data_IF_321326934254
#
_entry.id   IF_321326934254
#
_cell.length_a   1.000
_cell.length_b   1.000
_cell.length_c   1.000
_cell.angle_alpha   90.00
_cell.angle_beta   90.00
_cell.angle_gamma   90.00
#
_symmetry.space_group_name_H-M   'P 1'
#
loop_
_entity.id
_entity.type
_entity.pdbx_description
1 polymer ?
#
# COMPACT_ATOMS: atom_id res chain seq x y z
N UNK A 1 -63.65 27.77 69.80
CA UNK A 1 -63.93 26.89 69.16
C UNK A 1 -64.47 25.75 69.66
N UNK A 2 -65.83 24.82 69.16
CA UNK A 2 -66.20 24.01 69.78
C UNK A 2 -64.87 22.88 69.35
N UNK A 3 -65.09 21.73 70.62
CA UNK A 3 -64.81 20.77 70.28
C UNK A 3 -64.93 20.24 68.78
N UNK A 4 -66.25 20.26 68.49
CA UNK A 4 -66.78 19.43 66.98
C UNK A 4 -66.51 20.09 66.08
N UNK A 5 -66.05 21.60 66.31
CA UNK A 5 -65.40 22.45 64.59
C UNK A 5 -63.92 22.08 64.59
N UNK A 6 -63.39 21.45 65.48
CA UNK A 6 -61.95 21.08 65.68
C UNK A 6 -61.57 19.86 64.83
N UNK A 7 -62.55 19.16 65.25
CA UNK A 7 -62.73 17.60 64.90
C UNK A 7 -63.05 17.49 63.68
N UNK A 8 -63.93 18.61 62.76
CA UNK A 8 -64.15 18.59 61.59
C UNK A 8 -63.09 19.29 60.47
N UNK A 9 -62.39 20.04 60.94
CA UNK A 9 -61.44 20.20 60.28
C UNK A 9 -60.12 19.63 60.26
N UNK A 10 -59.95 18.65 61.27
CA UNK A 10 -59.08 17.78 60.87
C UNK A 10 -59.35 16.83 60.07
N UNK A 11 -60.76 16.31 60.52
CA UNK A 11 -61.19 15.17 59.26
C UNK A 11 -60.96 16.18 57.89
N UNK A 12 -61.65 17.42 57.86
CA UNK A 12 -61.14 17.52 56.12
C UNK A 12 -60.12 18.10 55.94
N UNK A 13 -59.11 18.16 56.58
CA UNK A 13 -57.91 17.92 56.02
C UNK A 13 -57.21 16.73 56.03
N UNK A 14 -57.66 15.52 56.74
CA UNK A 14 -56.99 14.05 56.31
C UNK A 14 -57.74 13.73 55.24
N UNK A 15 -59.15 13.69 54.96
CA UNK A 15 -59.43 13.54 53.89
C UNK A 15 -58.94 13.71 52.67
N UNK A 16 -58.53 15.58 52.55
CA UNK A 16 -57.98 15.85 51.25
C UNK A 16 -56.16 15.45 51.19
N UNK A 17 -55.46 15.40 52.65
CA UNK A 17 -54.48 14.50 52.04
C UNK A 17 -54.45 12.91 51.74
N UNK A 18 -55.35 12.43 52.22
CA UNK A 18 -55.47 10.90 51.70
C UNK A 18 -56.06 11.11 50.11
N UNK A 19 -56.63 12.01 49.43
CA UNK A 19 -56.82 11.93 47.96
C UNK A 19 -56.06 12.92 47.24
N UNK A 20 -55.22 13.37 47.77
CA UNK A 20 -53.80 13.79 47.34
C UNK A 20 -52.87 12.67 47.04
N UNK A 21 -52.68 12.32 48.09
CA UNK A 21 -52.14 10.87 48.28
C UNK A 21 -51.83 9.93 47.20
N UNK A 22 -53.57 9.75 47.43
CA UNK A 22 -54.43 9.12 46.50
C UNK A 22 -53.99 9.25 44.85
N UNK A 23 -54.17 10.83 44.53
CA UNK A 23 -53.76 11.00 43.00
C UNK A 23 -52.43 10.89 42.80
N UNK A 24 -51.70 11.57 43.74
CA UNK A 24 -50.26 11.69 43.06
C UNK A 24 -49.64 9.97 42.93
N UNK A 25 -50.62 9.01 43.74
CA UNK A 25 -50.26 7.57 43.13
C UNK A 25 -50.64 6.81 42.51
N UNK A 26 -51.60 7.39 41.19
CA UNK A 26 -52.02 7.00 40.30
C UNK A 26 -51.48 8.17 39.24
N UNK A 27 -50.97 8.44 39.03
CA UNK A 27 -50.04 9.26 37.81
C UNK A 27 -48.67 8.66 37.83
N UNK A 28 -48.43 7.89 36.40
CA UNK A 28 -47.15 8.03 36.21
C UNK A 28 -47.09 7.80 34.94
N UNK A 29 -45.45 8.37 33.91
CA UNK A 29 -45.26 8.91 32.76
C UNK A 29 -44.15 7.90 32.54
N UNK A 30 -44.60 7.44 31.57
CA UNK A 30 -43.75 6.41 30.62
C UNK A 30 -42.89 7.45 29.42
N UNK A 31 -41.23 7.26 29.09
CA UNK A 31 -40.63 7.83 28.54
C UNK A 31 -40.72 7.73 26.90
N UNK A 32 -40.34 8.60 25.96
CA UNK A 32 -40.59 8.44 24.55
C UNK A 32 -40.13 6.81 23.95
N UNK A 33 -38.82 6.25 24.57
CA UNK A 33 -38.50 5.14 23.75
C UNK A 33 -39.03 4.01 24.90
N UNK A 34 -40.15 3.73 25.40
CA UNK A 34 -40.40 2.74 26.23
C UNK A 34 -41.99 2.46 25.99
N UNK A 35 -42.51 1.37 25.80
CA UNK A 35 -43.45 1.11 26.39
C UNK A 35 -44.47 -0.07 27.60
N UNK A 36 -45.33 0.01 27.78
CA UNK A 36 -45.40 0.05 29.46
C UNK A 36 -46.59 -1.02 29.33
N UNK A 37 -47.02 -2.15 30.24
CA UNK A 37 -47.77 -3.20 30.35
C UNK A 37 -48.42 -2.14 32.20
N UNK A 38 -49.73 -1.88 31.74
CA UNK A 38 -49.92 -1.63 33.61
C UNK A 38 -50.14 -2.99 34.41
N UNK A 39 -49.63 -2.67 35.53
CA UNK A 39 -49.72 -3.98 36.64
C UNK A 39 -50.45 -3.29 37.99
N UNK A 40 -51.72 -3.80 38.67
CA UNK A 40 -52.24 -3.50 39.53
C UNK A 40 -51.92 -4.31 40.67
N UNK A 41 -51.11 -3.84 41.53
CA UNK A 41 -50.98 -4.09 43.16
C UNK A 41 -51.43 -4.98 43.64
N UNK A 42 -52.72 -4.51 44.04
CA UNK A 42 -53.71 -4.64 44.78
C UNK A 42 -54.20 -5.81 44.10
N UNK A 43 -54.92 -5.81 42.72
CA UNK A 43 -55.67 -6.80 42.37
C UNK A 43 -54.97 -7.99 41.49
N UNK A 44 -53.38 -7.84 41.58
CA UNK A 44 -52.26 -8.55 40.80
C UNK A 44 -52.91 -9.27 39.34
N UNK A 45 -53.56 -7.80 38.90
CA UNK A 45 -53.83 -7.91 37.29
C UNK A 45 -52.83 -7.56 36.47
N UNK A 46 -52.30 -8.01 35.59
CA UNK A 46 -51.93 -7.22 34.39
C UNK A 46 -53.00 -6.70 33.17
N UNK A 47 -52.74 -5.46 32.75
CA UNK A 47 -53.78 -5.52 32.02
C UNK A 47 -53.43 -5.70 30.25
N UNK A 48 -54.40 -5.63 29.50
CA UNK A 48 -53.72 -5.95 28.35
C UNK A 48 -53.39 -5.26 27.11
N UNK A 49 -53.55 -3.81 27.28
CA UNK A 49 -53.29 -3.05 26.20
C UNK A 49 -52.28 -2.63 26.47
N UNK A 50 -51.33 -2.42 25.54
CA UNK A 50 -49.78 -1.79 25.89
C UNK A 50 -49.91 0.00 25.97
N UNK A 51 -49.02 0.29 26.58
CA UNK A 51 -49.43 2.12 26.82
C UNK A 51 -47.80 2.07 26.15
N UNK A 52 -47.97 3.45 25.36
CA UNK A 52 -47.03 4.07 24.71
C UNK A 52 -46.73 5.43 25.76
N UNK A 53 -45.46 6.01 25.33
CA UNK A 53 -45.17 7.51 25.76
C UNK A 53 -46.38 8.20 25.94
N UNK A 54 -46.03 8.83 27.06
CA UNK A 54 -47.25 9.72 27.67
C UNK A 54 -47.26 9.77 29.21
N UNK A 55 -48.46 10.12 29.99
CA UNK A 55 -48.46 10.58 31.05
C UNK A 55 -49.87 9.86 31.30
N UNK A 56 -50.11 8.58 32.11
CA UNK A 56 -51.05 7.63 32.26
C UNK A 56 -51.76 7.58 33.71
N UNK A 57 -53.15 8.12 33.94
CA UNK A 57 -53.45 7.41 35.08
C UNK A 57 -53.96 6.19 34.89
N UNK A 58 -53.83 5.71 36.41
CA UNK A 58 -54.34 4.26 36.50
C UNK A 58 -54.33 4.06 38.19
N UNK A 59 -55.14 3.07 38.56
CA UNK A 59 -55.17 2.58 39.91
C UNK A 59 -54.77 2.81 40.38
N UNK A 60 -54.85 3.37 41.91
CA UNK A 60 -53.58 4.22 43.00
C UNK A 60 -52.34 2.78 43.12
N UNK A 61 -51.54 3.54 42.89
CA UNK A 61 -49.97 2.54 43.33
C UNK A 61 -50.38 1.32 42.27
N UNK A 62 -50.37 1.27 40.88
CA UNK A 62 -50.36 0.83 39.92
C UNK A 62 -48.92 1.23 39.30
N UNK A 63 -47.88 -0.21 38.68
CA UNK A 63 -46.86 0.06 38.30
C UNK A 63 -46.55 -0.15 36.93
N UNK A 64 -46.01 0.16 35.95
CA UNK A 64 -45.19 -0.12 34.51
C UNK A 64 -44.52 -0.99 35.18
N UNK A 65 -44.61 -2.29 33.84
CA UNK A 65 -43.83 -2.99 33.42
C UNK A 65 -43.44 -2.85 32.15
N UNK A 66 -42.07 -2.24 32.08
CA UNK A 66 -41.30 -1.36 30.88
C UNK A 66 -40.63 -2.19 30.00
N UNK A 67 -40.89 -1.99 28.35
CA UNK A 67 -39.97 -2.55 27.66
C UNK A 67 -39.78 -1.45 26.97
N UNK A 68 -38.45 -1.95 25.90
CA UNK A 68 -38.00 -0.75 25.10
C UNK A 68 -38.92 -1.04 24.04
N UNK A 69 -39.23 -0.32 22.59
CA UNK A 69 -39.82 0.19 21.70
C UNK A 69 -38.98 0.18 20.90
N UNK A 70 -37.73 0.16 21.23
CA UNK A 70 -36.93 1.07 20.14
C UNK A 70 -35.75 -0.54 20.01
N UNK A 71 -35.23 -0.68 18.65
CA UNK A 71 -34.29 -1.74 18.61
C UNK A 71 -33.31 -2.04 19.69
N UNK A 72 -33.02 -3.32 20.49
CA UNK A 72 -31.75 -2.91 21.16
C UNK A 72 -30.72 -4.38 20.35
N UNK A 73 -29.11 -3.31 21.04
CA UNK A 73 -28.22 -4.97 21.10
C UNK A 73 -28.11 -5.57 21.69
N UNK A 74 -27.76 -6.55 21.19
CA UNK A 74 -27.28 -7.23 22.35
C UNK A 74 -25.95 -8.36 21.47
N UNK A 75 -24.81 -7.73 22.51
CA UNK A 75 -23.31 -8.24 22.22
C UNK A 75 -23.01 -9.64 23.03
N UNK A 76 -22.34 -10.91 22.32
CA UNK A 76 -22.32 -11.84 22.24
C UNK A 76 -21.04 -11.81 22.72
N UNK A 77 -20.14 -11.79 23.54
CA UNK A 77 -18.36 -11.47 23.63
C UNK A 77 -18.07 -13.28 24.11
N UNK A 78 -16.58 -13.45 23.13
CA UNK A 78 -16.23 -14.90 23.66
C UNK A 78 -16.74 -16.10 23.72
N UNK A 79 -17.47 -15.77 23.26
CA UNK A 79 -17.89 -17.40 22.72
C UNK A 79 -17.32 -18.72 22.36
N UNK A 80 -16.82 -19.26 23.58
CA UNK A 80 -15.52 -20.59 22.80
C UNK A 80 -16.80 -21.73 22.17
N UNK A 81 -17.16 -21.88 20.65
CA UNK A 81 -17.50 -22.85 20.44
C UNK A 81 -16.77 -23.98 19.51
N UNK A 82 -17.37 -25.35 19.43
CA UNK A 82 -16.49 -26.36 18.95
C UNK A 82 -17.04 -26.21 16.58
N UNK A 83 -16.12 -26.28 16.70
CA UNK A 83 -16.53 -26.38 14.98
C UNK A 83 -16.55 -27.53 14.23
N UNK A 84 -16.92 -27.86 13.07
CA UNK A 84 -17.39 -29.59 12.46
C UNK A 84 -15.94 -30.40 13.11
N UNK A 85 -14.83 -30.24 12.56
CA UNK A 85 -13.45 -30.77 13.20
C UNK A 85 -13.06 -30.94 14.56
N UNK A 86 -13.76 -30.35 15.67
CA UNK A 86 -13.65 -30.34 17.05
C UNK A 86 -12.69 -29.13 17.23
N UNK A 87 -12.07 -28.20 16.75
CA UNK A 87 -11.34 -27.59 16.97
C UNK A 87 -12.40 -26.08 17.76
N UNK A 88 -11.31 -25.91 18.83
CA UNK A 88 -12.24 -24.49 19.55
C UNK A 88 -11.53 -23.07 18.98
N UNK A 89 -13.22 -22.69 18.92
CA UNK A 89 -12.83 -21.16 18.38
C UNK A 89 -13.52 -20.48 19.47
N UNK A 90 -13.09 -18.87 19.49
CA UNK A 90 -14.06 -18.00 19.69
C UNK A 90 -14.28 -16.75 19.57
N UNK A 91 -16.03 -16.60 19.60
CA UNK A 91 -16.82 -15.78 18.81
C UNK A 91 -17.09 -14.14 19.43
N UNK A 92 -17.24 -13.49 18.69
CA UNK A 92 -17.91 -12.22 18.99
C UNK A 92 -18.96 -12.21 17.89
N UNK A 93 -20.39 -11.76 18.72
CA UNK A 93 -21.32 -11.88 17.66
C UNK A 93 -22.31 -10.60 18.24
N UNK A 94 -22.93 -10.09 17.30
CA UNK A 94 -24.23 -8.70 18.27
C UNK A 94 -25.27 -9.41 17.11
N UNK A 95 -26.40 -8.98 18.08
CA UNK A 95 -27.71 -9.01 17.51
C UNK A 95 -28.86 -8.00 17.65
N UNK A 96 -29.37 -7.80 17.03
CA UNK A 96 -30.59 -6.23 16.76
C UNK A 96 -31.54 -6.91 16.96
N UNK A 97 -32.40 -6.64 18.06
CA UNK A 97 -33.43 -7.27 18.58
C UNK A 97 -34.90 -6.38 18.97
N UNK A 98 -35.95 -6.63 18.57
CA UNK A 98 -37.17 -6.01 19.78
C UNK A 98 -38.15 -7.24 19.76
N UNK A 99 -38.91 -6.50 20.79
CA UNK A 99 -39.81 -7.47 21.06
C UNK A 99 -41.33 -7.32 20.83
N UNK A 100 -41.73 -8.68 20.14
CA UNK A 100 -43.28 -8.10 19.17
C UNK A 100 -44.44 -7.43 20.19
N UNK A 101 -44.70 -6.20 20.07
CA UNK A 101 -45.92 -5.73 21.33
C UNK A 101 -47.30 -6.36 21.02
N UNK A 102 -47.72 -7.44 20.09
CA UNK A 102 -48.81 -7.74 20.32
C UNK A 102 -48.70 -9.35 21.45
N UNK A 103 -47.26 -9.62 21.94
CA UNK A 103 -47.09 -10.54 22.41
C UNK A 103 -46.50 -9.65 24.04
N UNK A 104 -46.97 -8.92 23.92
CA UNK A 104 -46.01 -8.29 25.38
C UNK A 104 -46.54 -8.67 26.89
N UNK A 105 -47.27 -9.00 26.71
CA UNK A 105 -48.81 -9.85 27.43
C UNK A 105 -47.98 -11.47 27.95
N UNK A 106 -47.88 -11.53 27.12
CA UNK A 106 -47.48 -13.38 26.96
C UNK A 106 -45.95 -13.09 27.49
N UNK A 107 -45.16 -12.30 27.27
CA UNK A 107 -43.35 -12.34 27.39
C UNK A 107 -43.36 -11.55 28.94
N UNK A 108 -44.29 -11.06 29.31
CA UNK A 108 -44.34 -10.71 30.47
C UNK A 108 -44.89 -11.63 31.51
N UNK A 109 -45.76 -12.38 31.27
CA UNK A 109 -45.65 -13.56 32.33
C UNK A 109 -44.79 -14.57 32.25
N UNK A 110 -44.27 -14.64 30.59
CA UNK A 110 -43.26 -15.94 30.85
C UNK A 110 -42.02 -15.32 31.43
N UNK A 111 -41.64 -14.06 31.62
CA UNK A 111 -39.80 -13.28 31.94
C UNK A 111 -40.24 -12.60 32.88
N UNK A 112 -41.29 -12.33 33.27
CA UNK A 112 -41.57 -11.17 34.07
C UNK A 112 -41.29 -10.01 33.94
N UNK A 113 -39.66 -9.61 33.42
CA UNK A 113 -39.20 -7.98 33.19
C UNK A 113 -38.55 -8.05 32.00
N UNK A 114 -37.93 -7.22 31.42
CA UNK A 114 -36.95 -6.97 30.45
C UNK A 114 -35.80 -7.74 30.99
N UNK A 115 -35.33 -7.63 31.89
CA UNK A 115 -33.94 -8.48 32.17
C UNK A 115 -33.92 -9.75 32.49
N UNK A 116 -34.99 -10.24 32.55
CA UNK A 116 -35.19 -11.70 32.53
C UNK A 116 -35.85 -12.63 31.36
N UNK A 117 -36.21 -11.41 30.35
CA UNK A 117 -36.15 -11.55 28.56
C UNK A 117 -34.72 -11.43 28.42
N UNK A 118 -34.25 -10.85 28.36
CA UNK A 118 -32.57 -10.62 28.28
C UNK A 118 -31.78 -11.92 28.66
N UNK A 119 -31.50 -12.52 29.86
CA UNK A 119 -31.17 -13.48 30.03
C UNK A 119 -31.97 -14.69 29.58
N UNK A 120 -32.81 -14.87 28.92
CA UNK A 120 -33.29 -16.34 28.13
C UNK A 120 -32.91 -15.90 26.46
N UNK A 121 -32.83 -15.15 26.25
CA UNK A 121 -32.52 -14.48 24.83
C UNK A 121 -30.37 -14.43 25.22
N UNK A 122 -29.81 -14.36 25.82
CA UNK A 122 -28.37 -14.74 26.08
C UNK A 122 -28.31 -16.32 26.03
N UNK A 123 -29.22 -17.06 26.61
CA UNK A 123 -28.79 -18.91 26.72
C UNK A 123 -29.24 -19.27 24.97
N UNK A 124 -30.23 -18.71 24.48
CA UNK A 124 -30.90 -19.08 23.17
C UNK A 124 -29.86 -18.70 22.19
N UNK A 125 -28.80 -17.41 22.44
CA UNK A 125 -28.50 -16.69 20.86
C UNK A 125 -27.40 -17.54 21.27
N UNK A 126 -26.77 -17.82 22.48
CA UNK A 126 -25.41 -18.63 23.05
C UNK A 126 -25.72 -20.11 22.16
N UNK A 127 -26.69 -20.64 21.98
CA UNK A 127 -27.01 -21.88 21.79
C UNK A 127 -27.36 -22.12 20.58
N UNK A 128 -27.89 -21.24 20.04
CA UNK A 128 -27.66 -20.78 18.38
C UNK A 128 -26.20 -20.46 17.74
N UNK A 129 -25.42 -19.61 18.32
CA UNK A 129 -24.15 -19.76 18.19
C UNK A 129 -23.28 -20.95 17.92
N UNK A 130 -23.68 -21.87 19.10
CA UNK A 130 -22.89 -23.22 18.91
C UNK A 130 -23.22 -24.61 17.71
N UNK A 131 -24.93 -24.35 17.86
CA UNK A 131 -25.36 -24.92 16.82
C UNK A 131 -24.58 -24.58 15.11
N UNK A 132 -24.83 -23.20 14.73
CA UNK A 132 -24.44 -22.72 13.81
C UNK A 132 -22.74 -22.87 13.84
N UNK A 133 -21.62 -23.09 14.35
CA UNK A 133 -20.21 -23.26 14.38
C UNK A 133 -20.03 -25.06 14.13
N UNK A 134 -21.39 -25.92 14.80
CA UNK A 134 -20.81 -26.83 14.58
C UNK A 134 -20.70 -27.57 12.85
N UNK A 135 -21.43 -26.56 11.99
CA UNK A 135 -21.57 -26.84 10.41
C UNK A 135 -20.05 -26.17 9.34
N UNK A 136 -19.78 -25.78 10.53
CA UNK A 136 -18.46 -24.83 9.90
C UNK A 136 -16.92 -25.42 9.71
N UNK A 137 -16.00 -25.42 9.01
CA UNK A 137 -14.88 -26.31 9.37
C UNK A 137 -13.89 -24.64 9.71
N UNK A 138 -12.72 -24.99 9.87
CA UNK A 138 -12.02 -23.90 10.46
C UNK A 138 -11.92 -23.14 9.20
N UNK A 139 -11.21 -23.60 7.79
CA UNK A 139 -10.95 -23.16 6.59
C UNK A 139 -12.50 -22.05 6.01
N UNK A 140 -13.70 -22.59 6.24
CA UNK A 140 -14.89 -21.89 5.58
C UNK A 140 -15.01 -20.64 6.47
N UNK A 141 -14.89 -20.50 7.60
CA UNK A 141 -15.21 -19.12 8.61
C UNK A 141 -15.09 -17.81 7.61
N UNK A 142 -13.27 -18.03 7.03
CA UNK A 142 -12.69 -16.65 6.47
C UNK A 142 -13.33 -17.12 5.26
N UNK A 143 -13.54 -18.24 4.64
CA UNK A 143 -13.93 -18.19 2.68
C UNK A 143 -15.42 -18.47 2.95
N UNK A 144 -15.85 -18.23 3.63
CA UNK A 144 -17.87 -18.23 3.37
C UNK A 144 -18.05 -17.22 4.34
N UNK A 145 -17.61 -16.51 5.09
CA UNK A 145 -18.04 -15.89 6.31
C UNK A 145 -19.35 -15.27 6.34
N UNK A 146 -20.19 -14.79 4.72
CA UNK A 146 -21.51 -14.11 4.67
C UNK A 146 -22.25 -15.99 4.52
N UNK A 147 -22.03 -16.70 4.51
CA UNK A 147 -23.04 -17.94 4.83
C UNK A 147 -23.00 -18.39 6.31
N UNK A 148 -22.20 -18.44 6.62
CA UNK A 148 -21.76 -18.37 8.25
C UNK A 148 -23.08 -17.65 9.01
N UNK A 149 -22.41 -16.26 8.58
CA UNK A 149 -23.49 -14.97 9.34
C UNK A 149 -25.30 -15.30 8.66
N UNK A 150 -25.47 -15.60 7.63
CA UNK A 150 -26.76 -16.11 7.41
C UNK A 150 -27.14 -17.24 8.24
N UNK A 151 -26.31 -18.29 8.27
CA UNK A 151 -27.03 -19.89 9.21
C UNK A 151 -26.90 -19.09 10.72
N UNK A 152 -26.49 -18.44 11.26
CA UNK A 152 -26.55 -17.62 12.72
C UNK A 152 -27.79 -17.14 12.69
N UNK A 153 -28.07 -16.30 11.60
CA UNK A 153 -29.43 -15.33 12.12
C UNK A 153 -30.15 -15.76 11.55
N UNK A 154 -30.14 -17.48 10.75
CA UNK A 154 -31.91 -17.87 10.49
C UNK A 154 -32.21 -18.82 12.17
N UNK A 155 -30.97 -19.47 12.27
CA UNK A 155 -31.16 -20.02 13.60
C UNK A 155 -31.49 -19.38 15.22
N UNK A 156 -30.96 -18.05 15.02
CA UNK A 156 -31.63 -16.68 15.88
C UNK A 156 -32.76 -16.59 15.61
N UNK A 157 -33.09 -16.32 14.56
CA UNK A 157 -34.82 -15.61 14.16
C UNK A 157 -35.49 -16.80 14.58
N UNK A 158 -34.98 -17.96 14.41
CA UNK A 158 -35.89 -19.32 14.57
C UNK A 158 -36.65 -18.99 15.92
N UNK A 159 -35.08 -19.04 17.34
CA UNK A 159 -35.09 -19.06 18.65
C UNK A 159 -35.99 -17.59 19.17
N UNK A 160 -35.59 -16.77 18.49
CA UNK A 160 -35.78 -15.77 18.89
C UNK A 160 -37.41 -15.67 18.81
N UNK A 161 -37.89 -16.04 17.31
CA UNK A 161 -39.06 -15.96 17.36
C UNK A 161 -39.85 -16.91 18.33
N UNK A 162 -39.65 -18.12 18.29
CA UNK A 162 -40.58 -18.62 19.65
C UNK A 162 -40.66 -17.99 20.90
N UNK A 163 -39.77 -17.21 21.26
CA UNK A 163 -39.65 -16.04 22.63
C UNK A 163 -40.37 -14.82 22.43
N UNK A 164 -41.51 -14.76 21.47
CA UNK A 164 -41.71 -13.88 20.74
C UNK A 164 -41.02 -12.16 20.40
N UNK A 165 -40.05 -12.20 19.84
CA UNK A 165 -39.14 -11.41 19.92
C UNK A 165 -38.13 -11.07 18.22
N UNK A 166 -38.67 -10.15 17.66
CA UNK A 166 -38.11 -10.36 16.25
C UNK A 166 -36.22 -10.00 16.46
N UNK A 167 -35.56 -10.18 15.31
CA UNK A 167 -34.38 -9.90 15.01
C UNK A 167 -34.54 -9.22 13.96
N UNK A 168 -33.56 -8.23 13.78
CA UNK A 168 -33.07 -7.23 12.46
C UNK A 168 -31.89 -7.58 11.50
N UNK A 169 -31.15 -7.99 12.80
CA UNK A 169 -29.95 -8.15 11.87
C UNK A 169 -28.96 -8.84 12.64
N UNK A 170 -28.09 -9.46 12.49
CA UNK A 170 -26.85 -10.15 13.10
C UNK A 170 -26.10 -9.72 12.27
N UNK A 171 -24.54 -9.47 13.44
CA UNK A 171 -23.39 -9.47 12.74
C UNK A 171 -21.97 -10.31 13.68
N UNK A 172 -21.88 -10.51 12.96
CA UNK A 172 -20.48 -11.55 13.32
C UNK A 172 -19.13 -10.70 13.08
N UNK A 173 -18.34 -10.25 14.56
CA UNK A 173 -17.50 -9.65 14.98
C UNK A 173 -16.03 -9.79 14.87
N UNK A 174 -15.99 -10.84 15.59
CA UNK A 174 -14.37 -11.51 15.31
C UNK A 174 -14.19 -13.20 15.39
N UNK A 175 -13.76 -13.57 15.04
CA UNK A 175 -13.27 -15.30 14.74
C UNK A 175 -12.18 -15.45 15.18
N UNK A 176 -11.53 -15.60 16.87
CA UNK A 176 -10.12 -15.61 17.19
C UNK A 176 -10.34 -17.41 17.04
N UNK A 177 -9.43 -18.26 16.42
CA UNK A 177 -8.61 -19.78 16.62
C UNK A 177 -7.74 -19.49 17.20
N UNK A 178 -7.52 -20.95 17.79
CA UNK A 178 -6.36 -21.25 18.35
C UNK A 178 -5.01 -20.84 17.74
N UNK A 179 -4.02 -19.99 18.41
CA UNK A 179 -2.41 -19.76 17.91
C UNK A 179 -1.76 -20.62 17.22
N UNK A 180 -1.90 -21.85 17.32
CA UNK A 180 -0.64 -22.51 17.16
C UNK A 180 -1.50 -23.19 15.78
N UNK A 181 -3.09 -22.72 14.98
CA UNK A 181 -3.55 -23.08 14.22
C UNK A 181 -3.29 -22.28 13.12
N UNK A 182 -3.45 -20.82 13.62
CA UNK A 182 -2.97 -19.52 12.89
C UNK A 182 -1.62 -19.81 12.42
N UNK A 183 -0.35 -20.03 13.78
CA UNK A 183 0.86 -19.99 12.89
C UNK A 183 1.25 -21.41 11.95
N UNK A 184 -0.02 -22.31 11.80
CA UNK A 184 0.59 -23.11 10.71
C UNK A 184 -0.63 -22.76 9.58
N UNK A 185 -1.30 -21.87 10.03
CA UNK A 185 -1.75 -21.47 8.41
C UNK A 185 -1.05 -20.06 8.00
N UNK A 186 -0.40 -19.31 8.66
CA UNK A 186 0.56 -18.46 8.19
C UNK A 186 1.65 -18.98 7.58
N UNK A 187 2.14 -20.32 7.92
CA UNK A 187 3.44 -20.75 7.54
C UNK A 187 3.03 -21.20 6.37
N UNK A 188 1.72 -21.83 6.06
CA UNK A 188 1.67 -22.00 4.69
C UNK A 188 1.23 -21.39 3.88
N UNK A 189 -0.04 -19.77 4.04
CA UNK A 189 0.20 -19.30 3.32
C UNK A 189 1.71 -18.17 2.63
N UNK A 190 2.06 -18.40 3.86
CA UNK A 190 4.07 -18.19 3.43
C UNK A 190 4.98 -18.86 2.56
N UNK A 191 4.41 -19.87 2.96
CA UNK A 191 5.02 -20.60 1.61
C UNK A 191 4.53 -21.25 0.02
N UNK A 192 3.60 -20.68 0.38
CA UNK A 192 2.25 -20.79 -0.85
C UNK A 192 2.76 -19.15 -1.59
N UNK A 193 2.88 -18.11 -0.62
CA UNK A 193 3.84 -16.80 -1.90
C UNK A 193 5.05 -17.13 -1.92
N UNK A 194 5.54 -17.72 -0.87
CA UNK A 194 7.37 -17.98 -1.39
C UNK A 194 7.36 -18.39 -2.90
N UNK A 195 6.47 -19.89 -3.20
CA UNK A 195 6.35 -20.47 -4.14
C UNK A 195 5.85 -19.44 -5.55
N UNK A 196 5.04 -18.86 -5.13
CA UNK A 196 4.51 -17.83 -6.01
C UNK A 196 5.71 -16.50 -6.71
N UNK A 197 6.44 -15.93 -5.31
CA UNK A 197 7.22 -14.96 -6.07
C UNK A 197 8.67 -16.26 -6.67
N UNK A 198 8.79 -16.99 -5.99
CA UNK A 198 9.97 -18.00 -6.73
C UNK A 198 9.87 -18.49 -8.28
N UNK A 199 8.59 -18.39 -8.54
CA UNK A 199 7.91 -18.61 -10.00
C UNK A 199 7.94 -17.56 -11.01
N UNK A 200 8.20 -16.48 -10.36
CA UNK A 200 8.16 -15.02 -10.96
C UNK A 200 9.24 -14.74 -11.39
N UNK A 201 10.23 -14.79 -10.68
CA UNK A 201 11.57 -14.55 -10.21
C UNK A 201 12.19 -15.21 -11.43
N UNK A 202 11.98 -16.71 -11.49
CA UNK A 202 12.47 -18.00 -12.68
C UNK A 202 12.97 -17.31 -14.30
N UNK A 203 11.23 -16.40 -14.43
CA UNK A 203 11.66 -16.08 -16.19
C UNK A 203 11.95 -15.04 -16.33
N UNK A 204 12.18 -14.00 -15.08
CA UNK A 204 12.80 -12.59 -14.92
C UNK A 204 14.38 -12.54 -15.02
N UNK A 205 14.70 -13.86 -14.16
CA UNK A 205 16.28 -14.39 -14.18
C UNK A 205 16.62 -14.80 -15.48
N UNK A 206 15.69 -15.16 -16.12
CA UNK A 206 16.19 -16.44 -17.47
C UNK A 206 15.81 -14.97 -18.38
N UNK A 207 15.39 -14.04 -18.50
CA UNK A 207 15.45 -13.09 -19.00
C UNK A 207 16.10 -11.72 -19.24
N UNK A 208 16.81 -11.48 -18.10
CA UNK A 208 18.11 -11.03 -17.17
C UNK A 208 19.49 -11.49 -18.19
N UNK A 209 19.71 -12.95 -17.64
CA UNK A 209 20.68 -14.09 -18.45
C UNK A 209 20.67 -13.70 -19.59
N UNK A 210 19.58 -13.71 -20.46
CA UNK A 210 19.66 -13.81 -22.40
C UNK A 210 19.94 -12.29 -22.59
N UNK A 211 19.34 -10.91 -21.92
CA UNK A 211 20.00 -9.93 -22.33
C UNK A 211 21.26 -9.63 -21.91
N UNK A 212 21.86 -10.09 -21.04
CA UNK A 212 23.21 -9.88 -20.96
C UNK A 212 24.17 -10.52 -21.68
N UNK A 213 23.46 -11.70 -22.36
CA UNK A 213 24.32 -12.27 -23.26
C UNK A 213 23.85 -11.73 -24.65
N UNK A 214 22.68 -11.10 -25.19
CA UNK A 214 22.56 -10.08 -26.31
C UNK A 214 23.38 -9.01 -26.29
N UNK A 215 23.81 -8.16 -25.29
CA UNK A 215 24.24 -7.38 -25.02
C UNK A 215 26.03 -6.92 -25.13
N UNK A 216 26.04 -8.46 -24.70
CA UNK A 216 27.91 -8.92 -24.73
C UNK A 216 28.15 -9.25 -25.88
N UNK A 217 27.34 -9.68 -27.21
CA UNK A 217 27.52 -9.97 -28.53
C UNK A 217 27.23 -8.81 -29.11
N UNK A 218 26.60 -7.99 -28.90
CA UNK A 218 26.14 -7.06 -29.33
C UNK A 218 27.71 -5.99 -28.92
N UNK A 219 27.99 -5.55 -27.99
CA UNK A 219 29.22 -4.57 -27.77
C UNK A 219 30.51 -5.80 -28.48
N UNK A 220 30.69 -6.95 -28.61
CA UNK A 220 31.39 -7.60 -29.13
C UNK A 220 31.41 -6.92 -30.81
N UNK A 221 30.36 -7.24 -31.29
CA UNK A 221 30.48 -6.99 -32.66
C UNK A 221 30.49 -5.32 -33.08
N UNK A 222 30.07 -4.68 -32.06
CA UNK A 222 30.35 -3.42 -32.35
C UNK A 222 32.22 -2.95 -32.13
N UNK A 223 32.99 -3.67 -30.68
CA UNK A 223 34.05 -3.92 -30.83
C UNK A 223 34.75 -4.21 -32.15
N UNK A 224 34.46 -5.29 -32.88
CA UNK A 224 34.70 -5.93 -33.99
C UNK A 224 35.14 -4.62 -35.45
N UNK A 225 33.45 -4.55 -35.81
CA UNK A 225 33.55 -3.35 -36.77
C UNK A 225 33.60 -1.81 -36.20
N UNK A 226 34.32 -1.18 -34.96
CA UNK A 226 35.52 -0.29 -34.46
C UNK A 226 36.54 -1.00 -35.48
N UNK A 227 37.09 -1.77 -34.63
CA UNK A 227 38.60 -2.80 -35.43
C UNK A 227 38.54 -2.43 -36.74
N UNK A 228 37.57 -3.47 -37.76
CA UNK A 228 37.60 -3.30 -38.68
C UNK A 228 38.20 -1.81 -39.27
N UNK A 229 36.90 -1.07 -38.91
CA UNK A 229 36.45 0.15 -39.51
C UNK A 229 38.08 1.37 -39.31
N UNK A 230 38.82 1.11 -37.98
CA UNK A 230 40.22 2.02 -37.94
C UNK A 230 41.08 0.80 -39.06
N UNK A 231 41.00 -0.65 -38.71
CA UNK A 231 41.52 -0.79 -39.86
C UNK A 231 41.76 -0.39 -41.35
N UNK A 232 40.54 -0.66 -41.95
CA UNK A 232 40.00 0.23 -43.13
C UNK A 232 40.78 1.83 -43.16
N UNK A 233 40.37 2.62 -42.38
CA UNK A 233 41.53 4.09 -42.60
C UNK A 233 42.65 4.20 -42.31
N UNK A 234 43.53 3.50 -41.42
CA UNK A 234 44.85 3.13 -41.82
C UNK A 234 45.11 2.56 -42.51
N UNK A 235 44.72 1.60 -43.30
CA UNK A 235 45.07 1.22 -44.79
C UNK A 235 44.78 2.24 -45.99
N UNK A 236 43.58 2.84 -45.99
CA UNK A 236 43.66 3.80 -46.78
C UNK A 236 44.15 5.53 -46.51
N UNK A 237 44.72 5.61 -45.32
CA UNK A 237 45.39 6.28 -45.16
C UNK A 237 47.28 6.39 -45.48
N UNK A 238 47.13 4.89 -45.16
CA UNK A 238 48.65 4.79 -45.96
C UNK A 238 49.23 4.65 -47.48
N UNK A 239 47.71 3.80 -48.29
CA UNK A 239 47.40 3.87 -49.65
C UNK A 239 47.83 5.59 -50.24
N UNK A 240 47.27 6.86 -49.14
CA UNK A 240 47.24 7.75 -49.63
C UNK A 240 48.17 8.35 -49.57
N UNK A 241 48.91 8.23 -48.46
CA UNK A 241 50.14 8.83 -48.26
C UNK A 241 51.33 8.11 -49.05
N UNK A 242 51.47 7.33 -49.36
CA UNK A 242 51.98 6.80 -50.87
C UNK A 242 51.61 6.93 -51.43
N UNK A 243 50.46 6.85 -52.49
CA UNK A 243 50.22 7.91 -53.66
C UNK A 243 50.96 9.00 -53.58
N UNK A 244 50.63 9.91 -52.36
CA UNK A 244 51.06 11.68 -52.67
C UNK A 244 52.32 11.30 -52.62
N UNK A 245 53.74 10.50 -51.70
CA UNK A 245 54.79 10.16 -52.17
C UNK A 245 55.39 9.65 -53.54
N UNK A 246 54.26 8.93 -54.10
CA UNK A 246 54.74 8.75 -55.70
C UNK A 246 54.37 10.23 -56.85
N UNK A 247 53.29 10.85 -56.26
CA UNK A 247 52.87 11.76 -57.27
C UNK A 247 54.08 13.05 -57.19
N UNK A 248 54.66 13.38 -55.50
CA UNK A 248 55.53 13.91 -55.33
C UNK A 248 56.78 13.90 -55.76
N UNK A 249 56.97 12.68 -55.91
CA UNK A 249 58.98 11.85 -56.43
C UNK A 249 58.65 12.53 -58.32
N UNK A 250 57.09 11.98 -58.78
CA UNK A 250 56.63 12.07 -60.33
C UNK A 250 56.97 13.44 -60.85
N UNK A 251 56.34 14.50 -60.34
CA UNK A 251 56.42 16.18 -60.13
C UNK A 251 57.77 16.45 -59.88
N UNK A 252 59.00 15.70 -59.11
CA UNK A 252 60.18 15.80 -59.05
C UNK A 252 60.69 15.76 -60.13
N UNK A 253 60.45 14.45 -60.66
CA UNK A 253 61.32 13.55 -61.78
C UNK A 253 60.83 14.94 -63.45
N UNK A 254 59.52 15.32 -63.65
CA UNK A 254 59.05 15.77 -64.52
C UNK A 254 59.69 17.60 -64.29
N UNK A 255 59.70 18.08 -63.07
CA UNK A 255 60.38 19.18 -63.27
C UNK A 255 61.94 18.82 -63.19
N UNK A 256 62.75 17.94 -62.98
CA UNK A 256 64.06 17.96 -64.02
C UNK A 256 64.33 17.70 -64.54
N UNK A 257 63.22 17.16 -65.88
CA UNK A 257 62.99 16.80 -66.71
C UNK A 257 63.21 17.90 -67.97
N UNK A 258 62.09 19.14 -67.43
CA UNK A 258 62.04 20.49 -68.16
C UNK A 258 63.22 21.08 -67.57
N UNK A 259 63.69 21.15 -66.96
CA UNK A 259 65.17 22.01 -66.61
C UNK A 259 66.47 21.43 -68.05
N UNK A 260 66.18 19.89 -68.48
CA UNK A 260 67.08 19.14 -69.04
C UNK A 260 66.31 19.52 -70.13
N UNK A 261 65.05 20.15 -71.01
CA UNK A 261 64.66 20.01 -72.44
C UNK A 261 65.50 21.36 -73.27
N UNK A 262 65.12 21.09 -74.48
CA UNK A 262 65.96 21.85 -74.60
C UNK A 262 65.11 23.60 -74.98
N UNK A 263 63.87 23.74 -74.39
CA UNK A 263 63.07 24.72 -74.11
C UNK A 263 62.98 25.35 -72.66
N UNK A 264 63.81 24.70 -72.39
CA UNK A 264 64.75 25.22 -70.65
C UNK A 264 66.01 25.67 -70.65
N UNK A 265 66.69 25.57 -69.40
CA UNK A 265 67.90 25.90 -69.36
C UNK A 265 69.03 25.53 -69.84
N UNK A 266 68.99 24.01 -71.01
CA UNK A 266 69.87 23.63 -71.60
C UNK A 266 71.31 23.35 -71.07
N UNK A 267 71.31 22.48 -70.19
CA UNK A 267 72.45 22.38 -68.82
C UNK A 267 73.31 20.65 -69.99
N UNK A 268 74.76 21.16 -69.63
CA UNK A 268 75.35 19.87 -69.61
C UNK A 268 75.27 19.04 -69.02
N UNK A 269 76.04 17.51 -68.80
CA UNK A 269 75.48 16.81 -68.01
C UNK A 269 76.44 17.19 -67.04
N UNK A 270 77.56 17.76 -66.92
CA UNK A 270 78.43 18.16 -65.50
C UNK A 270 77.47 19.65 -64.78
N UNK A 271 77.08 20.27 -65.30
CA UNK A 271 76.35 21.72 -64.95
C UNK A 271 74.90 20.87 -64.61
N UNK A 272 74.24 19.82 -64.97
CA UNK A 272 73.08 19.62 -63.62
C UNK A 272 73.53 18.93 -63.02
N UNK A 273 74.68 18.31 -62.82
CA UNK A 273 75.28 17.79 -61.45
C UNK A 273 75.58 18.35 -60.10
N UNK A 274 76.39 19.78 -61.33
CA UNK A 274 76.30 21.12 -60.07
C UNK A 274 75.01 21.37 -59.19
N UNK A 275 73.93 21.68 -60.62
CA UNK A 275 72.48 22.19 -59.81
C UNK A 275 71.71 21.10 -58.75
N UNK A 276 72.24 19.85 -58.85
CA UNK A 276 71.98 18.90 -58.05
C UNK A 276 72.45 18.85 -56.81
N UNK A 277 73.85 18.92 -56.56
CA UNK A 277 74.65 18.92 -55.41
C UNK A 277 74.00 20.33 -54.46
N UNK A 278 73.97 21.70 -55.06
CA UNK A 278 74.00 22.92 -54.81
C UNK A 278 72.55 22.35 -54.40
N UNK A 279 71.33 22.01 -54.92
CA UNK A 279 69.95 21.74 -54.38
C UNK A 279 69.54 20.43 -53.05
N UNK A 280 70.94 19.59 -53.32
CA UNK A 280 70.87 18.52 -52.21
C UNK A 280 71.49 19.25 -51.01
N UNK A 281 72.05 20.51 -51.26
CA UNK A 281 72.88 21.07 -50.02
C UNK A 281 72.17 21.58 -49.47
N UNK A 282 70.96 22.67 -50.50
CA UNK A 282 70.21 23.37 -49.60
C UNK A 282 68.66 22.78 -49.34
N UNK A 283 68.34 21.76 -49.67
CA UNK A 283 67.08 20.46 -48.48
C UNK A 283 67.87 19.98 -47.77
N UNK A 284 69.31 19.36 -47.37
CA UNK A 284 69.45 19.60 -46.31
C UNK A 284 69.70 20.38 -45.51
N UNK A 285 68.91 20.84 -44.30
CA UNK A 285 69.28 21.84 -43.39
C UNK A 285 70.10 22.31 -42.79
N UNK A 286 71.61 21.96 -43.07
CA UNK A 286 72.64 22.33 -42.58
C UNK A 286 73.71 23.56 -42.89
N UNK A 287 74.12 24.09 -42.20
CA UNK A 287 74.89 25.80 -42.58
C UNK A 287 76.29 25.26 -43.34
N UNK A 288 76.76 25.67 -44.40
CA UNK A 288 77.72 25.57 -44.80
C UNK A 288 78.51 26.54 -45.37
N UNK A 289 79.49 26.92 -44.61
CA UNK A 289 80.72 28.13 -44.94
C UNK A 289 81.78 27.98 -45.79
N UNK A 290 81.53 29.16 -46.63
CA UNK A 290 82.42 29.57 -47.45
C UNK A 290 83.35 30.55 -47.60
N UNK A 291 84.73 30.15 -47.36
CA UNK A 291 85.82 30.77 -47.21
C UNK A 291 86.17 31.86 -48.22
N UNK A 292 85.67 32.95 -48.51
CA UNK A 292 86.44 34.08 -49.31
C UNK A 292 87.24 34.90 -48.76
N UNK A 293 88.56 35.45 -48.79
CA UNK A 293 88.61 36.36 -47.81
C UNK A 293 88.71 37.71 -48.95
N UNK A 294 88.34 38.82 -47.75
CA UNK A 294 88.25 39.97 -48.32
C UNK A 294 89.06 41.49 -47.67
N UNK A 295 89.46 41.72 -48.74
CA UNK A 295 90.68 42.77 -48.02
C UNK A 295 90.19 43.95 -47.15
N UNK A 296 90.67 44.23 -45.90
CA UNK A 296 90.86 45.20 -44.75
C UNK A 296 90.61 46.43 -45.17
N UNK A 297 89.03 46.81 -44.27
CA UNK A 297 89.19 48.36 -43.89
C UNK A 297 89.29 48.57 -42.65
N UNK A 298 89.73 49.71 -42.15
CA UNK A 298 90.70 49.95 -40.88
C UNK A 298 89.93 50.50 -39.46
N UNK A 299 88.10 50.55 -39.58
CA UNK A 299 87.57 50.86 -38.86
C UNK A 299 86.98 49.95 -37.74
N UNK A 300 87.55 49.41 -36.60
CA UNK A 300 86.61 48.08 -36.21
C UNK A 300 86.82 48.83 -34.84
N UNK A 301 85.27 49.17 -34.29
CA UNK A 301 84.75 49.26 -32.72
C UNK A 301 84.71 47.77 -32.56
N UNK A 302 85.02 47.05 -31.12
CA UNK A 302 85.02 45.94 -30.86
C UNK A 302 83.68 46.20 -29.93
N UNK A 303 82.80 45.11 -30.25
CA UNK A 303 81.62 44.54 -29.38
C UNK A 303 80.96 43.51 -29.16
N UNK A 304 81.85 43.50 -27.45
CA UNK A 304 82.03 41.94 -26.96
C UNK A 304 80.11 41.86 -26.84
N UNK A 305 80.11 40.34 -26.79
CA UNK A 305 78.82 39.40 -26.69
C UNK A 305 78.22 39.46 -24.96
N UNK A 306 77.53 39.77 -24.68
CA UNK A 306 77.17 39.26 -23.66
C UNK A 306 76.70 38.22 -23.20
N UNK A 307 76.58 37.10 -22.29
CA UNK A 307 76.39 36.20 -22.56
C UNK A 307 74.90 35.31 -21.66
N UNK A 308 74.98 34.49 -22.83
CA UNK A 308 73.68 33.94 -22.45
C UNK A 308 72.87 33.45 -20.84
N UNK A 309 71.13 33.82 -21.14
CA UNK A 309 70.66 33.80 -19.99
C UNK A 309 70.57 32.12 -20.01
N UNK A 310 70.49 32.01 -18.86
CA UNK A 310 70.26 29.78 -18.17
C UNK A 310 68.69 29.55 -18.14
N UNK A 311 68.05 28.70 -18.84
CA UNK A 311 67.16 28.07 -19.43
C UNK A 311 66.74 27.05 -18.21
N UNK A 312 65.89 27.16 -16.69
CA UNK A 312 66.09 26.04 -15.75
C UNK A 312 64.74 25.00 -16.41
N UNK A 313 64.50 24.10 -16.10
CA UNK A 313 63.63 22.91 -16.63
C UNK A 313 62.34 23.70 -15.47
N UNK A 314 61.21 23.55 -16.36
CA UNK A 314 60.03 23.91 -15.85
C UNK A 314 59.51 22.04 -15.29
N UNK A 315 58.80 22.32 -13.92
CA UNK A 315 58.19 20.73 -13.46
C UNK A 315 57.19 20.63 -14.21
#
# INVERSE_FOLDING_TARGET
MSPKAIALCIGAVMAVAIIATLLATSMKKLQTYEVGLIYNKITKRLQDNPKFEGLHLGPPGFTFIIFPNVYQTKAFNGIMCLNQNGVRIILDVSCQFKVQLHSMKKVIKEFKDFDGLKRVLQYAGTAAIHEACSNFTTAEFQERREAFRKLVQEIMEFRFNALNTDISSVQVNNIRRPQPYEKAIRAKERAREDILVARQEQPKQLIEAETKVKEAIAISNITLEKAKSRARIKKKQAESEASAILIQYQKEAESLQNVLSPEGLNYTNDEFLQYMAIRIISSLNNTLYVGMNFPENPHSIPFQRPPPPNVTPKK
#
